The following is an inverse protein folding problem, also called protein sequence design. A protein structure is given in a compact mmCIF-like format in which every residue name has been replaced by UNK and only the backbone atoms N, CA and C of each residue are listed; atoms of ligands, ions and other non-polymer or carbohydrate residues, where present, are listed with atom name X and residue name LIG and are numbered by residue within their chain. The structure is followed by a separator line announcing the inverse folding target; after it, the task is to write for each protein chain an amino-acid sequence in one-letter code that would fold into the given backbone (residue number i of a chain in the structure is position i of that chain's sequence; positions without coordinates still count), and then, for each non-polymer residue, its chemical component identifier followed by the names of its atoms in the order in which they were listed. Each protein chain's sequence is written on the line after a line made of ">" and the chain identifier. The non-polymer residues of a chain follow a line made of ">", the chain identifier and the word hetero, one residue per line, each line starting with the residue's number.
data_IF_858110377613
#
_entry.id   IF_858110377613
#
_cell.length_a   1.000
_cell.length_b   1.000
_cell.length_c   1.000
_cell.angle_alpha   90.00
_cell.angle_beta   90.00
_cell.angle_gamma   90.00
#
_symmetry.space_group_name_H-M   'P 1'
#
loop_
_entity.id
_entity.type
_entity.pdbx_description
1 polymer ?
#
# COMPACT_ATOMS: atom_id res chain seq x y z
N UNK A 1 -35.88 -35.21 13.68
CA UNK A 1 -35.73 -34.23 13.04
C UNK A 1 -34.44 -33.72 12.34
N UNK A 2 -33.56 -35.33 11.93
CA UNK A 2 -32.87 -34.91 10.87
C UNK A 2 -32.76 -34.77 9.89
N UNK A 3 -34.01 -35.59 9.49
CA UNK A 3 -34.70 -36.32 8.44
C UNK A 3 -35.20 -34.63 7.11
N UNK A 4 -36.12 -34.16 8.55
CA UNK A 4 -35.83 -32.49 7.40
C UNK A 4 -34.99 -31.43 7.18
N UNK A 5 -33.67 -31.55 7.69
CA UNK A 5 -32.87 -31.01 7.13
C UNK A 5 -32.30 -31.78 6.13
N UNK A 6 -32.01 -32.50 5.90
CA UNK A 6 -31.49 -33.98 5.00
C UNK A 6 -32.23 -33.63 3.77
N UNK A 7 -33.81 -33.57 3.96
CA UNK A 7 -34.43 -32.78 2.78
C UNK A 7 -34.61 -31.52 2.73
N UNK A 8 -34.53 -31.00 3.18
CA UNK A 8 -34.19 -29.38 3.15
C UNK A 8 -32.66 -29.22 1.86
N UNK A 9 -31.82 -30.28 2.84
CA UNK A 9 -30.35 -29.96 1.78
C UNK A 9 -30.99 -30.33 0.36
N UNK A 10 -31.26 -31.25 0.01
CA UNK A 10 -31.97 -32.06 -1.16
C UNK A 10 -32.45 -31.06 -2.25
N UNK A 11 -33.31 -30.26 -1.59
CA UNK A 11 -34.39 -29.34 -2.01
C UNK A 11 -33.58 -27.86 -2.88
N UNK A 12 -32.96 -27.56 -1.58
CA UNK A 12 -32.24 -26.45 -1.32
C UNK A 12 -30.79 -26.01 -1.16
N UNK A 13 -30.39 -27.05 -1.07
CA UNK A 13 -29.08 -26.63 -2.35
C UNK A 13 -29.01 -25.81 -3.59
N UNK A 14 -28.26 -24.93 -3.70
CA UNK A 14 -28.69 -24.55 -4.86
C UNK A 14 -27.58 -25.15 -5.88
N UNK A 15 -27.58 -25.96 -6.68
CA UNK A 15 -27.55 -27.44 -7.60
C UNK A 15 -27.95 -26.87 -8.91
N UNK A 16 -27.27 -26.38 -9.60
CA UNK A 16 -27.75 -26.23 -11.43
C UNK A 16 -25.91 -25.46 -11.51
N UNK A 17 -25.90 -25.66 -13.16
CA UNK A 17 -25.05 -25.04 -14.08
C UNK A 17 -24.76 -23.76 -14.26
N UNK A 18 -26.05 -22.95 -13.82
CA UNK A 18 -26.37 -21.67 -13.68
C UNK A 18 -25.60 -21.14 -12.21
N UNK A 19 -25.92 -21.88 -11.16
CA UNK A 19 -24.98 -21.48 -9.84
C UNK A 19 -23.88 -21.58 -10.30
N UNK A 20 -23.26 -22.96 -10.29
CA UNK A 20 -22.02 -23.15 -10.66
C UNK A 20 -21.08 -22.00 -11.62
N UNK A 21 -21.68 -21.26 -12.42
CA UNK A 21 -21.27 -20.51 -13.50
C UNK A 21 -21.49 -19.18 -12.89
N UNK A 22 -22.37 -18.54 -12.10
CA UNK A 22 -22.40 -17.53 -11.06
C UNK A 22 -20.91 -17.24 -10.02
N UNK A 23 -20.38 -18.61 -9.86
CA UNK A 23 -20.08 -18.80 -8.47
C UNK A 23 -18.25 -18.38 -9.18
N UNK A 24 -18.24 -19.55 -10.26
CA UNK A 24 -16.42 -19.31 -11.08
C UNK A 24 -16.80 -18.10 -11.70
N UNK A 25 -18.03 -17.71 -12.06
CA UNK A 25 -17.42 -15.99 -12.17
C UNK A 25 -17.12 -15.24 -11.22
N UNK A 26 -18.17 -15.05 -10.34
CA UNK A 26 -17.43 -14.39 -9.33
C UNK A 26 -15.87 -14.26 -9.05
N UNK A 27 -15.30 -15.85 -8.76
CA UNK A 27 -14.07 -16.20 -8.08
C UNK A 27 -12.95 -15.73 -9.42
N UNK A 28 -13.52 -15.64 -10.61
CA UNK A 28 -12.33 -15.14 -11.64
C UNK A 28 -12.43 -14.06 -11.94
N UNK A 29 -13.60 -12.93 -11.70
CA UNK A 29 -13.73 -12.02 -11.72
C UNK A 29 -12.81 -10.95 -10.47
N UNK A 30 -12.58 -11.43 -9.41
CA UNK A 30 -12.50 -11.01 -7.71
C UNK A 30 -10.98 -10.52 -8.11
N UNK A 31 -11.07 -9.29 -7.80
CA UNK A 31 -9.71 -8.24 -7.92
C UNK A 31 -9.73 -7.79 -6.65
N UNK A 32 -8.50 -7.26 -6.49
CA UNK A 32 -8.25 -6.25 -5.05
C UNK A 32 -8.79 -4.89 -5.37
N UNK A 33 -8.80 -4.72 -7.09
CA UNK A 33 -9.81 -3.39 -7.00
C UNK A 33 -11.05 -3.11 -6.62
N UNK A 34 -11.83 -4.52 -6.60
CA UNK A 34 -13.03 -4.51 -6.59
C UNK A 34 -13.00 -4.49 -4.38
N UNK A 35 -12.10 -4.65 -4.03
CA UNK A 35 -12.20 -4.82 -2.51
C UNK A 35 -11.71 -3.55 -1.71
N UNK A 36 -11.85 -3.19 -0.51
CA UNK A 36 -11.15 -2.05 0.21
C UNK A 36 -9.83 -2.25 0.75
N UNK A 37 -9.02 -3.33 1.16
CA UNK A 37 -8.23 -3.90 1.55
C UNK A 37 -7.52 -5.49 1.41
N UNK A 38 -6.35 -5.56 1.08
CA UNK A 38 -5.82 -6.97 0.93
C UNK A 38 -6.35 -7.77 1.56
N UNK A 39 -6.78 -7.61 2.96
CA UNK A 39 -7.00 -8.47 3.69
C UNK A 39 -9.22 -8.79 3.47
N UNK A 40 -9.59 -8.24 2.89
CA UNK A 40 -11.29 -8.64 2.95
C UNK A 40 -10.85 -8.99 1.00
N UNK A 41 -10.55 -8.86 0.56
CA UNK A 41 -9.69 -9.41 -1.04
C UNK A 41 -9.57 -10.78 -0.55
N UNK A 42 -8.53 -11.66 -0.07
CA UNK A 42 -8.26 -12.26 0.96
C UNK A 42 -9.35 -13.11 1.18
N UNK A 43 -10.39 -12.74 1.84
CA UNK A 43 -11.50 -13.62 2.61
C UNK A 43 -12.52 -13.96 1.62
N UNK A 44 -13.19 -12.81 0.78
CA UNK A 44 -13.54 -13.29 -0.21
C UNK A 44 -13.26 -14.04 -1.32
N UNK A 45 -12.02 -14.39 -1.41
CA UNK A 45 -11.39 -14.79 -2.64
C UNK A 45 -11.25 -16.95 -2.25
N UNK A 46 -11.27 -16.66 -0.50
CA UNK A 46 -11.53 -18.18 0.26
C UNK A 46 -12.85 -18.27 0.01
N UNK A 47 -13.62 -17.46 0.42
CA UNK A 47 -14.91 -17.92 0.39
C UNK A 47 -15.58 -18.52 -0.86
N UNK A 48 -15.37 -17.96 -1.74
CA UNK A 48 -16.22 -18.14 -3.33
C UNK A 48 -15.05 -19.47 -3.58
N UNK A 49 -13.76 -20.13 -2.84
CA UNK A 49 -13.31 -20.80 -3.29
C UNK A 49 -13.74 -22.26 -2.78
N UNK A 50 -14.33 -22.20 -1.52
CA UNK A 50 -14.32 -23.03 -0.37
C UNK A 50 -16.30 -22.76 -1.04
N UNK A 51 -16.83 -22.21 -1.31
CA UNK A 51 -18.15 -22.51 -1.69
C UNK A 51 -18.16 -23.27 -3.19
N UNK A 52 -17.25 -23.00 -4.29
CA UNK A 52 -16.83 -23.63 -5.13
C UNK A 52 -16.41 -25.23 -4.97
N UNK A 53 -15.85 -25.59 -3.85
CA UNK A 53 -15.44 -27.41 -3.87
C UNK A 53 -16.42 -27.54 -2.68
N UNK A 54 -17.21 -26.72 -2.29
CA UNK A 54 -18.40 -27.43 -1.54
C UNK A 54 -19.88 -27.61 -2.26
N UNK A 55 -19.56 -27.14 -3.75
CA UNK A 55 -20.77 -27.12 -4.50
C UNK A 55 -20.42 -28.98 -4.68
N UNK A 56 -19.76 -29.73 -5.25
CA UNK A 56 -19.70 -31.18 -5.86
C UNK A 56 -18.15 -31.64 -5.37
N UNK A 57 -18.14 -32.89 -4.89
CA UNK A 57 -17.20 -33.43 -4.85
C UNK A 57 -16.18 -33.86 -6.26
N UNK A 58 -16.61 -33.67 -7.06
CA UNK A 58 -15.83 -34.01 -8.39
C UNK A 58 -15.39 -32.79 -8.86
N UNK A 59 -15.27 -31.33 -7.98
CA UNK A 59 -14.43 -30.10 -7.92
C UNK A 59 -13.25 -29.88 -7.49
N UNK A 60 -12.46 -30.58 -8.27
CA UNK A 60 -11.00 -30.63 -7.26
C UNK A 60 -9.84 -29.52 -7.89
N UNK A 61 -10.57 -28.59 -7.26
CA UNK A 61 -9.41 -26.96 -7.68
C UNK A 61 -8.58 -27.21 -5.77
N UNK A 62 -7.22 -27.08 -6.00
CA UNK A 62 -6.31 -27.27 -5.19
C UNK A 62 -6.02 -26.14 -5.02
N UNK A 63 -5.20 -25.76 -3.49
CA UNK A 63 -4.71 -24.61 -2.75
C UNK A 63 -3.64 -24.18 -3.66
N UNK A 64 -2.77 -24.52 -5.00
CA UNK A 64 -2.14 -23.83 -5.45
C UNK A 64 -2.87 -23.02 -6.62
N UNK A 65 -4.31 -23.20 -6.98
CA UNK A 65 -4.55 -22.40 -7.72
C UNK A 65 -5.32 -21.12 -7.15
N UNK A 66 -6.04 -21.39 -5.89
CA UNK A 66 -6.30 -20.30 -5.19
C UNK A 66 -4.76 -19.32 -4.78
N UNK A 67 -3.69 -19.90 -4.43
CA UNK A 67 -2.74 -18.69 -3.94
C UNK A 67 -2.16 -17.80 -5.54
N UNK A 68 -2.17 -18.72 -6.58
CA UNK A 68 -2.00 -18.48 -8.00
C UNK A 68 -3.10 -17.23 -8.59
N UNK A 69 -4.44 -17.52 -8.37
CA UNK A 69 -5.24 -16.34 -8.35
C UNK A 69 -5.48 -15.44 -7.14
N UNK A 70 -4.68 -15.27 -6.43
CA UNK A 70 -5.08 -14.31 -5.14
C UNK A 70 -3.55 -13.40 -5.77
N UNK A 71 -2.68 -14.11 -6.21
CA UNK A 71 -1.09 -13.39 -6.63
C UNK A 71 -1.39 -12.47 -7.70
N UNK A 72 -2.23 -13.12 -8.80
CA UNK A 72 -2.57 -12.34 -9.99
C UNK A 72 -3.59 -11.10 -10.33
N UNK A 73 -4.73 -11.61 -9.02
CA UNK A 73 -5.97 -10.54 -8.35
C UNK A 73 -5.41 -8.99 -7.68
N UNK A 74 -4.07 -9.04 -7.38
CA UNK A 74 -3.27 -8.05 -6.33
C UNK A 74 -3.32 -7.14 -7.37
N UNK A 75 -3.67 -6.96 -8.87
CA UNK A 75 -2.48 -6.01 -9.65
C UNK A 75 -1.47 -5.11 -9.95
N UNK A 76 -0.89 -4.32 -10.66
CA UNK A 76 0.77 -4.02 -11.37
C UNK A 76 1.03 -3.19 -10.00
N UNK A 77 0.31 -2.72 -9.49
CA UNK A 77 1.19 -2.08 -7.91
C UNK A 77 1.94 -2.77 -6.89
N UNK A 78 1.37 -4.61 -7.40
CA UNK A 78 2.65 -5.69 -6.33
C UNK A 78 3.08 -5.96 -7.71
N UNK A 79 3.73 -5.71 -8.53
CA UNK A 79 4.35 -6.93 -9.72
C UNK A 79 5.70 -7.27 -8.58
N UNK A 80 6.16 -5.86 -8.65
CA UNK A 80 7.39 -5.94 -7.72
C UNK A 80 7.92 -7.20 -6.35
N UNK A 81 6.72 -7.22 -5.64
CA UNK A 81 6.63 -8.01 -5.01
C UNK A 81 6.00 -9.24 -5.49
N UNK A 82 5.83 -9.69 -6.21
CA UNK A 82 4.84 -10.63 -6.67
C UNK A 82 6.66 -11.54 -7.41
N UNK A 83 7.12 -11.26 -7.97
CA UNK A 83 8.63 -11.32 -8.67
C UNK A 83 9.35 -11.74 -7.39
N UNK A 84 9.74 -10.96 -6.79
CA UNK A 84 10.52 -10.86 -5.57
C UNK A 84 10.22 -12.58 -4.47
N UNK A 85 8.62 -12.55 -4.65
CA UNK A 85 7.84 -13.52 -4.17
C UNK A 85 8.50 -14.85 -4.58
N UNK A 86 8.34 -14.78 -5.89
CA UNK A 86 8.39 -16.27 -6.53
C UNK A 86 9.85 -16.69 -6.49
N UNK A 87 10.56 -15.79 -6.50
CA UNK A 87 11.92 -15.88 -6.79
C UNK A 87 12.47 -16.60 -5.40
N UNK A 88 11.85 -16.19 -4.32
CA UNK A 88 12.16 -17.22 -2.61
C UNK A 88 11.20 -17.84 -2.15
N UNK A 89 10.12 -18.31 -3.24
CA UNK A 89 9.00 -19.58 -2.73
C UNK A 89 8.84 -20.62 -3.87
N UNK A 90 8.27 -21.78 -3.12
CA UNK A 90 7.98 -22.65 -4.33
C UNK A 90 6.75 -22.54 -3.91
N UNK A 91 5.72 -21.78 -5.36
CA UNK A 91 4.38 -22.05 -5.65
C UNK A 91 3.67 -23.59 -5.81
N UNK A 92 4.78 -24.64 -6.25
CA UNK A 92 4.34 -25.78 -6.75
C UNK A 92 5.44 -26.34 -5.67
N UNK A 93 4.90 -27.66 -5.42
CA UNK A 93 5.73 -28.91 -4.89
C UNK A 93 6.99 -29.24 -5.49
N UNK A 94 8.10 -29.02 -4.91
CA UNK A 94 9.19 -29.89 -5.81
C UNK A 94 9.51 -31.15 -5.50
N UNK A 95 9.80 -32.04 -6.63
CA UNK A 95 9.94 -33.65 -6.11
C UNK A 95 11.36 -34.16 -6.65
N UNK A 96 11.71 -34.98 -5.45
CA UNK A 96 13.26 -35.39 -6.74
C UNK A 96 12.81 -36.56 -7.44
N UNK A 97 13.91 -37.04 -7.81
CA UNK A 97 13.89 -38.48 -8.89
C UNK A 97 12.73 -39.37 -8.64
N UNK A 98 12.55 -39.87 -7.19
CA UNK A 98 11.97 -41.04 -6.54
C UNK A 98 10.23 -40.38 -6.35
N UNK A 99 9.96 -38.71 -6.72
CA UNK A 99 8.14 -38.19 -6.17
C UNK A 99 8.40 -38.18 -5.20
N UNK A 100 8.95 -38.18 -4.51
CA UNK A 100 9.46 -37.16 -2.90
C UNK A 100 9.03 -36.29 -2.74
N UNK A 101 8.19 -35.43 -1.95
CA UNK A 101 8.69 -33.56 -1.59
C UNK A 101 9.90 -33.36 -1.29
N UNK A 102 10.41 -32.76 -1.90
CA UNK A 102 12.23 -31.86 -1.10
C UNK A 102 11.21 -30.55 -0.72
N UNK A 103 10.59 -29.68 -1.58
CA UNK A 103 10.64 -28.70 -0.88
C UNK A 103 9.09 -28.38 -0.99
N UNK A 104 8.46 -28.50 0.38
CA UNK A 104 6.34 -27.68 0.10
C UNK A 104 6.25 -26.31 -0.42
N UNK A 105 5.05 -26.55 -0.64
CA UNK A 105 4.47 -25.53 -1.63
C UNK A 105 4.07 -24.23 -0.81
N UNK A 106 3.91 -23.37 -1.05
CA UNK A 106 3.62 -21.85 -0.37
C UNK A 106 2.17 -22.01 -0.08
N UNK A 107 1.45 -22.18 1.10
CA UNK A 107 0.23 -22.20 1.93
C UNK A 107 -0.52 -20.70 1.71
N UNK A 108 -1.87 -21.28 1.21
CA UNK A 108 -2.96 -19.73 1.27
C UNK A 108 -2.60 -18.35 2.34
N UNK A 109 -2.41 -19.11 3.35
CA UNK A 109 -1.88 -18.89 5.03
C UNK A 109 -0.63 -17.83 4.53
N UNK A 110 0.39 -18.56 3.91
CA UNK A 110 1.88 -17.62 4.24
C UNK A 110 1.57 -16.63 3.18
N UNK A 111 0.97 -17.00 1.85
CA UNK A 111 1.04 -15.88 1.04
C UNK A 111 0.19 -14.66 1.06
N UNK A 112 -0.70 -14.63 2.51
CA UNK A 112 -1.79 -13.96 2.69
C UNK A 112 -1.12 -12.85 3.77
N UNK A 113 -0.40 -13.61 4.48
CA UNK A 113 0.83 -12.50 5.61
C UNK A 113 1.69 -11.98 5.06
N UNK A 114 2.57 -12.69 3.78
CA UNK A 114 3.60 -11.92 3.19
C UNK A 114 2.81 -10.64 2.48
N UNK A 115 1.69 -10.65 1.85
CA UNK A 115 1.04 -9.80 0.91
C UNK A 115 0.65 -8.64 2.14
N UNK A 116 -0.20 -8.41 3.24
CA UNK A 116 -0.42 -7.67 4.39
C UNK A 116 0.57 -7.32 4.64
N UNK A 117 1.82 -7.71 5.20
CA UNK A 117 3.13 -7.24 5.78
C UNK A 117 4.26 -5.93 4.21
N UNK A 118 3.35 -6.60 3.02
CA UNK A 118 4.11 -5.57 2.21
C UNK A 118 3.06 -4.02 2.23
N UNK A 119 1.87 -4.90 2.06
CA UNK A 119 0.80 -3.26 2.37
C UNK A 119 1.09 -2.58 3.09
N UNK A 120 1.42 -3.28 4.62
CA UNK A 120 1.67 -2.23 5.56
C UNK A 120 3.09 -1.20 5.60
N UNK A 121 4.17 -1.92 4.75
CA UNK A 121 5.58 -1.91 4.29
C UNK A 121 5.13 -0.30 3.21
N UNK A 122 4.48 -0.49 2.59
CA UNK A 122 3.67 0.33 1.06
C UNK A 122 3.37 1.46 1.60
N UNK A 123 2.34 1.72 2.66
CA UNK A 123 1.39 2.24 3.41
C UNK A 123 2.17 3.28 4.62
N UNK A 124 3.29 2.48 5.41
CA UNK A 124 4.51 3.36 6.19
C UNK A 124 5.26 3.88 4.80
N UNK A 125 6.22 3.69 4.03
CA UNK A 125 6.81 4.24 3.41
C UNK A 125 6.16 5.44 2.56
N UNK A 126 4.93 5.61 2.42
CA UNK A 126 3.66 6.83 1.85
C UNK A 126 3.49 7.85 3.05
N UNK A 127 3.51 7.22 3.60
CA UNK A 127 2.91 8.77 5.37
C UNK A 127 4.69 8.63 5.42
N UNK A 128 5.91 8.07 5.59
CA UNK A 128 7.25 8.75 5.45
C UNK A 128 7.63 9.89 4.51
N UNK A 129 7.05 9.82 3.29
CA UNK A 129 7.23 10.36 2.20
C UNK A 129 6.65 11.68 2.49
N UNK A 130 5.61 11.70 3.14
CA UNK A 130 4.04 12.40 3.07
C UNK A 130 4.82 13.99 4.03
N UNK A 131 4.97 13.11 5.19
CA UNK A 131 5.99 13.68 6.57
C UNK A 131 7.04 14.55 5.85
N UNK A 132 8.27 13.99 5.14
CA UNK A 132 9.34 14.54 4.31
C UNK A 132 8.77 15.73 3.61
N UNK A 133 7.55 15.48 2.81
CA UNK A 133 7.08 16.40 2.00
C UNK A 133 6.70 17.41 2.30
N UNK A 134 5.70 17.13 3.47
CA UNK A 134 5.11 18.54 4.28
C UNK A 134 6.31 19.33 5.21
N UNK A 135 7.42 18.65 5.77
CA UNK A 135 8.84 19.36 6.07
C UNK A 135 9.71 20.07 5.41
N UNK A 136 9.65 19.41 4.39
CA UNK A 136 10.22 20.36 3.28
C UNK A 136 9.58 22.23 3.10
N UNK A 137 10.54 23.03 3.35
CA UNK A 137 10.37 24.54 3.44
C UNK A 137 10.28 24.65 1.82
N UNK A 138 9.12 25.59 1.61
CA UNK A 138 9.33 26.03 -0.19
C UNK A 138 10.86 26.63 0.02
N UNK A 139 11.55 26.33 -1.36
CA UNK A 139 12.66 27.18 -1.69
C UNK A 139 12.44 28.20 -1.79
N UNK A 140 13.31 28.82 -1.13
CA UNK A 140 13.39 30.59 -0.63
C UNK A 140 13.70 31.17 -2.00
N UNK A 141 13.36 30.54 -3.54
CA UNK A 141 13.97 30.80 -4.79
C UNK A 141 12.83 31.45 -5.83
N UNK A 142 11.56 32.37 -5.10
CA UNK A 142 10.83 33.06 -5.54
C UNK A 142 10.29 34.43 -5.05
N UNK A 143 11.00 34.52 -3.69
CA UNK A 143 10.36 36.48 -2.76
C UNK A 143 11.91 36.75 -3.83
N UNK A 144 11.45 37.66 -4.96
CA UNK A 144 12.05 38.94 -4.92
C UNK A 144 12.69 39.67 -3.72
N UNK A 145 14.71 39.33 -3.84
CA UNK A 145 14.83 39.83 -3.13
C UNK A 145 14.99 41.18 -3.26
N UNK A 146 14.60 42.36 -1.96
CA UNK A 146 14.21 43.18 -1.86
C UNK A 146 15.86 43.93 -2.36
N UNK A 147 16.01 44.86 -4.18
CA UNK A 147 17.28 45.65 -3.84
C UNK A 147 16.67 46.82 -4.12
N UNK A 148 18.18 47.24 -3.42
CA UNK A 148 17.98 48.69 -3.29
C UNK A 148 18.69 49.28 -4.56
N UNK A 149 17.97 50.26 -4.96
CA UNK A 149 18.49 50.97 -5.87
C UNK A 149 19.57 51.90 -6.42
N UNK A 150 19.82 52.30 -4.97
CA UNK A 150 20.94 53.56 -4.69
C UNK A 150 22.30 52.67 -4.22
N UNK A 151 22.49 51.85 -3.75
CA UNK A 151 23.77 51.03 -3.55
C UNK A 151 23.74 49.58 -3.81
N UNK A 152 23.51 49.26 -4.64
CA UNK A 152 22.66 47.85 -5.23
C UNK A 152 23.04 46.60 -4.69
N UNK A 153 23.11 47.00 -3.00
CA UNK A 153 22.76 45.19 -2.32
C UNK A 153 21.09 45.28 -2.24
N UNK A 154 21.11 43.70 -2.10
CA UNK A 154 20.16 42.76 -1.90
C UNK A 154 19.66 42.44 -0.03
N UNK A 155 18.54 42.55 -0.03
CA UNK A 155 18.48 42.72 1.05
C UNK A 155 17.27 43.93 1.87
N UNK A 156 17.12 44.59 1.62
CA UNK A 156 16.08 46.18 1.73
C UNK A 156 15.90 46.66 0.67
N UNK A 157 15.25 47.80 0.82
CA UNK A 157 14.88 48.83 -0.44
C UNK A 157 15.33 50.07 0.22
N UNK A 158 15.07 50.97 -0.81
CA UNK A 158 16.54 51.98 -1.22
C UNK A 158 15.95 53.22 0.05
N UNK A 159 14.25 52.95 0.54
CA UNK A 159 14.20 53.98 2.30
C UNK A 159 14.85 52.93 3.08
N UNK A 160 14.87 52.00 3.49
CA UNK A 160 15.84 51.20 4.38
C UNK A 160 17.22 51.29 4.39
N UNK A 161 17.76 51.82 3.17
CA UNK A 161 19.16 51.74 3.07
C UNK A 161 20.16 52.64 3.79
N UNK A 162 21.44 51.89 4.72
CA UNK A 162 22.29 52.41 5.81
C UNK A 162 23.16 52.99 5.37
N UNK A 163 23.02 53.47 4.16
CA UNK A 163 24.32 54.54 3.42
C UNK A 163 23.43 55.60 2.95
N UNK A 164 22.27 55.55 2.81
CA UNK A 164 21.40 56.84 2.50
C UNK A 164 20.65 57.55 3.88
N UNK A 165 20.66 56.76 4.68
CA UNK A 165 20.02 56.92 6.44
C UNK A 165 21.02 56.20 7.35
N UNK A 166 21.89 56.29 7.45
CA UNK A 166 23.29 55.86 8.82
C UNK A 166 21.92 55.77 10.30
N UNK A 167 20.89 56.80 10.69
CA UNK A 167 20.59 56.40 11.60
C UNK A 167 19.55 55.04 11.58
N UNK A 168 18.95 54.27 10.84
CA UNK A 168 18.74 53.07 10.40
C UNK A 168 19.48 51.97 10.89
N UNK A 169 21.06 52.28 10.60
CA UNK A 169 21.83 51.63 11.13
C UNK A 169 21.86 51.49 12.79
N UNK A 170 22.22 52.34 13.06
CA UNK A 170 22.18 52.62 14.34
C UNK A 170 20.55 52.09 15.35
N UNK A 171 19.80 52.43 14.64
CA UNK A 171 18.26 51.67 15.38
C UNK A 171 18.46 50.33 15.43
N UNK A 172 19.21 49.54 14.14
CA UNK A 172 18.68 48.35 13.52
C UNK A 172 19.90 47.78 14.98
N UNK A 173 21.16 47.85 14.90
CA UNK A 173 22.28 47.40 16.18
C UNK A 173 21.63 47.36 17.43
N UNK A 174 21.00 48.76 18.32
CA UNK A 174 20.40 48.86 19.33
C UNK A 174 19.02 47.53 19.71
N UNK A 175 18.63 46.88 18.80
CA UNK A 175 17.87 46.42 18.30
C UNK A 175 18.27 44.82 18.20
N UNK A 176 19.05 44.87 17.69
CA UNK A 176 19.78 43.38 17.60
C UNK A 176 20.83 42.91 19.06
N UNK A 177 21.07 43.90 19.67
CA UNK A 177 21.67 44.06 21.12
C UNK A 177 20.51 43.62 22.27
N UNK A 178 19.40 44.23 22.20
CA UNK A 178 18.61 43.64 23.18
C UNK A 178 17.86 42.64 22.95
N UNK A 179 18.10 42.22 21.41
CA UNK A 179 17.36 40.47 21.37
C UNK A 179 18.14 39.25 21.99
N UNK A 180 19.56 39.63 21.42
CA UNK A 180 20.58 39.08 21.97
C UNK A 180 20.95 39.10 23.73
N UNK A 181 20.50 39.75 24.37
CA UNK A 181 19.97 40.06 25.93
C UNK A 181 19.26 39.72 26.55
N UNK A 182 18.35 39.20 25.90
CA UNK A 182 17.08 38.35 26.05
C UNK A 182 17.18 37.25 25.89
N UNK A 183 18.03 36.48 25.28
CA UNK A 183 18.27 35.33 25.29
C UNK A 183 19.34 34.64 26.16
N UNK A 184 19.88 35.48 26.94
CA UNK A 184 20.98 34.90 27.82
C UNK A 184 20.57 35.20 29.49
N UNK A 185 19.34 35.36 29.92
CA UNK A 185 19.10 35.47 30.82
C UNK A 185 17.73 34.08 30.80
#
# INVERSE_FOLDING_TARGET
>A
VEDVFATLEQHYKPSGSAYFRNLDRKYQELRLADCKDVTDFAQRLGHAYHELVALDASVKLSEHFLVNKFLNGLGEDYDNFITAFEQNNCLLPLRNAEKAITTAAVSFSTVRKAVQEEEHKKKVRREVSTAFLSRAKPPKSSIRRKECTDCGRSGYTTEECWETYPELRKAHDIRRKRKKGKEAE
#
